data_IF_539991858703
#
_entry.id   IF_539991858703
#
_cell.length_a   1.000
_cell.length_b   1.000
_cell.length_c   1.000
_cell.angle_alpha   90.00
_cell.angle_beta   90.00
_cell.angle_gamma   90.00
#
_symmetry.space_group_name_H-M   'P 1'
#
loop_
_entity.id
_entity.type
_entity.pdbx_description
1 polymer ?
#
# COMPACT_ATOMS: atom_id res chain seq x y z
N UNK A 1 28.86 14.12 6.67
CA UNK A 1 29.03 13.51 4.74
C UNK A 1 28.13 12.77 4.23
N UNK A 2 27.58 13.77 3.40
CA UNK A 2 26.06 13.35 2.45
C UNK A 2 26.43 12.39 1.46
N UNK A 3 26.62 11.54 1.81
CA UNK A 3 26.75 9.74 1.25
C UNK A 3 25.05 9.62 0.59
N UNK A 4 24.96 10.46 -0.29
CA UNK A 4 23.34 10.37 -1.32
C UNK A 4 23.54 9.00 -1.99
N UNK A 5 23.28 7.88 -1.19
CA UNK A 5 23.60 6.78 -2.34
C UNK A 5 22.95 6.74 -3.78
N UNK A 6 23.85 6.73 -4.72
CA UNK A 6 23.24 7.24 -6.24
C UNK A 6 22.10 6.12 -6.39
N UNK A 7 21.05 6.69 -7.42
CA UNK A 7 20.16 5.43 -7.86
C UNK A 7 21.19 4.70 -8.40
N UNK A 8 20.78 3.18 -8.39
CA UNK A 8 21.07 2.62 -9.24
C UNK A 8 21.18 2.53 -10.49
N UNK A 9 22.40 2.30 -11.45
CA UNK A 9 22.48 2.69 -12.69
C UNK A 9 21.62 1.25 -13.28
N UNK A 10 21.73 1.63 -14.92
CA UNK A 10 21.50 1.40 -15.58
C UNK A 10 21.68 -0.29 -16.19
N UNK A 11 22.37 -0.62 -15.42
CA UNK A 11 23.12 -2.27 -15.82
C UNK A 11 22.71 -2.90 -14.54
N UNK A 12 22.41 -2.31 -13.13
CA UNK A 12 21.71 -2.97 -12.40
C UNK A 12 20.52 -3.03 -12.54
N UNK A 13 19.61 -3.08 -13.32
CA UNK A 13 18.04 -3.23 -13.33
C UNK A 13 18.16 -3.98 -13.89
N UNK A 14 19.20 -5.24 -14.36
CA UNK A 14 18.40 -6.63 -14.99
C UNK A 14 18.69 -7.99 -14.15
N UNK A 15 17.36 -8.31 -14.37
CA UNK A 15 17.71 -9.63 -13.97
C UNK A 15 17.86 -10.62 -15.06
N UNK A 16 18.72 -11.38 -14.87
CA UNK A 16 19.55 -11.84 -16.14
C UNK A 16 18.70 -12.95 -16.46
N UNK A 17 18.39 -13.44 -17.90
CA UNK A 17 16.91 -13.61 -18.45
C UNK A 17 16.66 -15.33 -17.98
N UNK A 18 17.30 -15.73 -17.36
CA UNK A 18 17.36 -17.05 -17.31
C UNK A 18 16.47 -17.85 -15.88
N UNK A 19 16.36 -16.84 -14.79
CA UNK A 19 15.51 -17.07 -13.65
C UNK A 19 14.11 -15.73 -14.06
N UNK A 20 14.07 -15.11 -14.99
CA UNK A 20 12.87 -13.91 -14.84
C UNK A 20 11.99 -15.01 -16.28
N UNK A 21 11.29 -16.06 -15.10
CA UNK A 21 9.77 -16.34 -15.51
C UNK A 21 8.33 -15.15 -15.06
N UNK A 22 8.66 -13.98 -15.00
CA UNK A 22 7.75 -12.78 -14.75
C UNK A 22 6.44 -12.92 -13.88
N UNK A 23 7.56 -13.47 -12.89
CA UNK A 23 6.28 -14.17 -11.82
C UNK A 23 5.16 -15.29 -11.94
N UNK A 24 5.41 -16.07 -12.90
CA UNK A 24 4.75 -17.15 -13.32
C UNK A 24 4.23 -17.76 -11.83
N UNK A 25 2.68 -18.06 -11.46
CA UNK A 25 2.48 -18.71 -10.46
C UNK A 25 2.51 -18.00 -9.05
N UNK A 26 3.11 -17.00 -8.97
CA UNK A 26 2.96 -15.78 -7.93
C UNK A 26 1.64 -15.22 -7.64
N UNK A 27 1.53 -14.86 -6.52
CA UNK A 27 0.41 -13.81 -6.33
C UNK A 27 1.04 -12.58 -5.91
N UNK A 28 1.14 -11.56 -6.63
CA UNK A 28 1.17 -10.30 -5.54
C UNK A 28 -0.15 -9.34 -5.49
N UNK A 29 0.31 -9.39 -3.67
CA UNK A 29 -1.09 -8.57 -2.83
C UNK A 29 -0.66 -7.00 -3.30
N UNK A 30 -1.33 -6.17 -3.87
CA UNK A 30 -1.08 -4.75 -3.63
C UNK A 30 -1.98 -4.29 -2.45
N UNK A 31 -1.44 -3.28 -1.49
CA UNK A 31 -2.21 -2.48 -0.42
C UNK A 31 -1.80 -1.34 -0.48
N UNK A 32 -2.96 -0.52 -0.92
CA UNK A 32 -3.12 1.15 -1.65
C UNK A 32 -4.26 1.67 -1.42
N UNK A 33 -4.35 2.84 -1.96
CA UNK A 33 -5.39 3.91 -2.32
C UNK A 33 -6.07 4.49 -3.93
N UNK A 34 -6.68 5.34 -3.88
CA UNK A 34 -7.11 5.72 -5.08
C UNK A 34 -7.43 4.90 -6.26
N UNK A 35 -7.74 3.49 -5.76
CA UNK A 35 -8.56 2.62 -6.94
C UNK A 35 -7.45 1.88 -7.81
N UNK A 36 -7.99 0.60 -8.53
CA UNK A 36 -6.73 -0.58 -9.03
C UNK A 36 -7.49 -0.12 -10.31
N UNK A 37 -6.89 0.43 -11.51
CA UNK A 37 -8.10 0.36 -13.14
C UNK A 37 -8.09 -1.35 -13.39
N UNK A 38 -8.84 -1.90 -13.31
CA UNK A 38 -8.65 -3.08 -13.38
C UNK A 38 -8.71 -3.62 -15.02
N UNK A 39 -9.36 -2.71 -15.98
CA UNK A 39 -8.97 -2.90 -17.24
C UNK A 39 -8.37 -2.17 -17.62
N UNK A 40 -7.40 -1.42 -17.13
CA UNK A 40 -5.98 -0.94 -17.96
C UNK A 40 -5.52 -2.17 -18.87
N UNK A 41 -4.74 -1.84 -20.28
CA UNK A 41 -3.98 -2.59 -20.86
C UNK A 41 -3.41 -3.74 -20.33
N UNK A 42 -2.31 -2.95 -19.24
CA UNK A 42 -1.29 -3.48 -18.63
C UNK A 42 -1.60 -4.61 -18.05
N UNK A 43 -3.25 -4.38 -17.50
CA UNK A 43 -3.64 -5.52 -16.79
C UNK A 43 -4.27 -6.80 -17.21
N UNK A 44 -4.62 -6.67 -18.89
CA UNK A 44 -5.89 -7.57 -19.18
C UNK A 44 -4.00 -8.41 -19.96
N UNK A 45 -5.11 -10.02 -20.24
CA UNK A 45 -4.21 -11.54 -20.59
C UNK A 45 -4.37 -11.11 -22.22
N UNK A 46 -4.07 -11.97 -23.10
CA UNK A 46 -4.27 -12.41 -24.18
C UNK A 46 -5.49 -12.59 -25.00
N UNK A 47 -6.67 -12.79 -23.90
CA UNK A 47 -8.07 -13.24 -23.97
C UNK A 47 -9.10 -11.41 -23.75
N UNK A 48 -8.11 -10.53 -23.43
CA UNK A 48 -8.72 -9.01 -22.79
C UNK A 48 -9.50 -9.83 -21.49
N UNK A 49 -8.80 -10.62 -20.81
CA UNK A 49 -9.60 -10.70 -19.89
C UNK A 49 -8.71 -9.95 -18.34
N UNK A 50 -9.13 -9.61 -17.37
CA UNK A 50 -8.20 -9.06 -16.33
C UNK A 50 -7.13 -9.58 -15.47
N UNK A 51 -6.18 -9.35 -15.36
CA UNK A 51 -5.49 -10.42 -14.32
C UNK A 51 -5.35 -9.78 -12.94
N UNK A 52 -6.54 -9.36 -12.74
CA UNK A 52 -6.70 -9.18 -11.03
C UNK A 52 -7.85 -10.55 -10.53
N UNK A 53 -7.32 -11.25 -9.53
CA UNK A 53 -8.40 -12.23 -9.00
C UNK A 53 -9.24 -11.45 -8.22
N UNK A 54 -9.13 -10.72 -7.74
CA UNK A 54 -10.02 -9.79 -6.64
C UNK A 54 -9.61 -8.04 -6.02
N UNK A 55 -10.76 -7.50 -6.07
CA UNK A 55 -9.97 -6.23 -5.50
C UNK A 55 -11.01 -6.32 -4.70
N UNK A 56 -10.47 -6.06 -3.15
CA UNK A 56 -11.33 -5.45 -1.95
C UNK A 56 -11.13 -4.23 -1.76
N UNK A 57 -12.72 -3.27 -1.80
CA UNK A 57 -12.70 -2.25 -1.64
C UNK A 57 -13.39 -1.95 0.03
N UNK A 58 -12.30 -1.69 0.98
CA UNK A 58 -12.66 -1.61 1.99
C UNK A 58 -13.77 -0.49 2.32
N UNK A 59 -13.60 0.90 1.38
CA UNK A 59 -14.71 1.91 1.98
C UNK A 59 -16.13 1.50 0.62
N UNK A 60 -15.78 0.41 -0.12
CA UNK A 60 -16.73 -0.07 -0.65
C UNK A 60 -18.42 -0.91 -0.44
N UNK A 61 -19.50 -0.38 -0.25
CA UNK A 61 -21.01 -0.82 0.03
C UNK A 61 -22.06 -1.06 -1.39
N UNK A 62 -21.27 -1.50 -2.62
CA UNK A 62 -21.71 -1.80 -3.77
C UNK A 62 -22.39 -3.25 -3.57
N UNK A 63 -20.85 -4.58 -3.08
CA UNK A 63 -20.72 -5.51 -2.96
C UNK A 63 -20.71 -6.10 -1.41
N UNK A 64 -21.23 -7.40 -1.29
CA UNK A 64 -21.18 -7.91 -0.10
C UNK A 64 -19.41 -7.82 0.46
N UNK A 65 -19.15 -8.40 1.31
CA UNK A 65 -17.83 -8.32 2.19
C UNK A 65 -17.30 -9.05 1.56
N UNK A 66 -15.64 -9.87 1.83
CA UNK A 66 -15.05 -10.95 1.58
C UNK A 66 -15.55 -11.49 2.41
N UNK A 67 -15.35 -13.10 2.60
CA UNK A 67 -15.64 -13.99 3.52
C UNK A 67 -14.85 -13.74 4.87
N UNK A 68 -15.75 -13.63 5.93
CA UNK A 68 -15.03 -13.77 6.98
C UNK A 68 -14.99 -12.21 7.79
N UNK A 69 -15.20 -11.03 7.02
CA UNK A 69 -15.23 -9.75 7.19
C UNK A 69 -16.42 -9.21 7.16
N UNK A 70 -16.88 -8.09 7.71
CA UNK A 70 -18.12 -7.65 7.76
C UNK A 70 -18.00 -6.03 7.30
N UNK A 71 -17.52 -5.65 6.54
CA UNK A 71 -17.14 -4.09 5.77
C UNK A 71 -16.75 -4.57 4.63
N UNK A 72 -17.00 -3.05 3.65
CA UNK A 72 -16.50 -3.39 2.49
C UNK A 72 -16.75 -3.89 1.28
N UNK A 73 -16.69 -3.93 0.09
CA UNK A 73 -17.28 -4.86 -0.80
C UNK A 73 -15.94 -4.98 -2.21
N UNK A 74 -15.98 -6.98 -1.98
CA UNK A 74 -15.44 -7.79 -2.82
C UNK A 74 -15.65 -8.29 -4.46
N UNK A 75 -14.84 -6.92 -5.19
CA UNK A 75 -15.18 -7.40 -6.61
C UNK A 75 -14.07 -8.38 -7.06
N UNK A 76 -14.50 -9.57 -7.56
CA UNK A 76 -13.81 -10.60 -8.25
C UNK A 76 -14.14 -10.35 -9.58
N UNK A 77 -13.07 -11.39 -9.94
CA UNK A 77 -12.88 -11.62 -11.33
C UNK A 77 -13.90 -11.15 -12.38
N UNK A 78 -14.70 -12.52 -11.86
CA UNK A 78 -16.18 -12.65 -12.84
C UNK A 78 -17.32 -11.17 -13.07
N UNK A 79 -16.59 -9.99 -11.87
CA UNK A 79 -17.80 -8.92 -12.03
C UNK A 79 -17.06 -8.08 -13.15
N UNK A 80 -15.47 -8.28 -12.48
CA UNK A 80 -14.25 -7.20 -13.41
C UNK A 80 -14.13 -7.43 -15.04
N UNK A 81 -14.45 -8.68 -15.11
CA UNK A 81 -14.52 -9.03 -16.85
C UNK A 81 -15.67 -8.72 -17.23
N UNK A 82 -16.78 -9.33 -16.40
CA UNK A 82 -18.10 -8.70 -17.35
C UNK A 82 -18.55 -7.15 -17.24
N UNK A 83 -18.21 -6.47 -16.40
CA UNK A 83 -17.68 -5.03 -16.89
C UNK A 83 -16.61 -4.44 -17.81
N UNK A 84 -15.45 -5.11 -18.25
CA UNK A 84 -14.89 -5.37 -18.92
C UNK A 84 -15.62 -5.62 -20.49
N UNK A 85 -16.39 -6.52 -20.42
CA UNK A 85 -17.25 -7.08 -21.73
C UNK A 85 -17.94 -6.10 -22.05
N UNK A 86 -18.65 -5.51 -20.88
CA UNK A 86 -20.07 -4.58 -21.35
C UNK A 86 -19.93 -3.31 -21.06
N UNK A 87 -18.99 -2.97 -21.62
CA UNK A 87 -18.31 -1.58 -21.50
C UNK A 87 -18.71 -1.09 -23.07
N UNK A 88 -17.89 -1.89 -23.69
CA UNK A 88 -17.99 -1.71 -25.33
C UNK A 88 -19.79 -1.65 -25.92
N UNK A 89 -20.71 -2.53 -25.67
CA UNK A 89 -21.87 -2.36 -26.06
C UNK A 89 -22.99 -1.30 -25.28
N UNK A 90 -22.49 -0.95 -23.94
CA UNK A 90 -23.14 0.29 -23.45
C UNK A 90 -22.55 1.58 -23.31
N UNK A 91 -21.54 1.69 -24.22
CA UNK A 91 -20.62 2.71 -24.38
C UNK A 91 -20.31 3.54 -22.86
N UNK A 92 -20.24 2.95 -21.67
CA UNK A 92 -19.73 2.92 -20.12
C UNK A 92 -18.76 2.20 -19.87
N UNK A 93 -17.63 3.41 -19.28
CA UNK A 93 -16.34 3.13 -19.15
C UNK A 93 -16.54 1.63 -18.04
N UNK A 94 -15.43 0.55 -18.02
CA UNK A 94 -15.96 -0.61 -16.89
C UNK A 94 -15.84 -0.25 -15.71
N UNK A 95 -14.88 0.68 -14.94
CA UNK A 95 -15.07 1.39 -13.75
C UNK A 95 -16.06 1.89 -13.40
N UNK A 96 -17.55 2.67 -13.77
CA UNK A 96 -18.49 2.41 -14.16
C UNK A 96 -19.64 1.87 -13.07
N UNK A 97 -19.37 0.60 -14.60
CA UNK A 97 -19.83 -0.45 -14.58
C UNK A 97 -20.16 -1.49 -13.27
N UNK A 98 -18.84 -1.05 -12.51
CA UNK A 98 -18.16 -1.91 -11.57
C UNK A 98 -17.78 -0.99 -10.44
N UNK A 99 -17.73 -0.26 -9.90
CA UNK A 99 -16.81 1.20 -9.10
C UNK A 99 -16.44 0.64 -8.01
N UNK A 100 -15.39 1.47 -7.58
CA UNK A 100 -14.78 1.28 -6.32
C UNK A 100 -15.03 3.37 -5.76
N UNK A 101 -14.98 2.91 -4.19
CA UNK A 101 -15.19 3.79 -3.39
C UNK A 101 -14.56 5.07 -3.73
N UNK A 102 -13.14 4.89 -3.85
CA UNK A 102 -12.46 6.39 -4.05
C UNK A 102 -11.30 6.07 -4.85
N UNK A 103 -11.92 5.51 -6.71
CA UNK A 103 -11.26 5.32 -7.62
C UNK A 103 -11.07 7.04 -8.52
N UNK A 104 -9.76 7.09 -8.47
CA UNK A 104 -9.67 8.63 -9.41
C UNK A 104 -8.86 8.30 -10.58
N UNK A 105 -8.88 9.47 -11.17
CA UNK A 105 -7.68 9.37 -12.38
C UNK A 105 -6.23 9.45 -11.70
N UNK A 106 -5.60 8.78 -12.79
CA UNK A 106 -4.07 8.63 -12.06
C UNK A 106 -3.84 8.31 -10.82
N UNK A 107 -5.34 7.18 -10.61
CA UNK A 107 -4.67 6.22 -9.39
C UNK A 107 -2.94 5.84 -8.96
N UNK A 108 -3.09 5.96 -7.89
CA UNK A 108 -2.00 5.80 -7.09
C UNK A 108 -1.72 3.84 -7.20
N UNK A 109 -2.65 3.21 -6.53
CA UNK A 109 -2.74 1.83 -7.00
C UNK A 109 -2.58 1.15 -8.04
N UNK A 110 -3.35 1.99 -9.51
CA UNK A 110 -3.03 1.56 -10.26
C UNK A 110 -1.45 1.84 -10.96
N UNK A 111 -1.07 2.99 -10.50
CA UNK A 111 0.87 2.98 -11.22
C UNK A 111 1.36 2.26 -10.08
N UNK A 112 1.12 1.94 -8.83
CA UNK A 112 1.90 1.09 -7.97
C UNK A 112 1.54 -0.58 -8.53
N UNK A 113 0.54 -1.11 -8.79
CA UNK A 113 0.31 -2.63 -9.55
C UNK A 113 1.12 -2.33 -10.76
N UNK A 114 1.11 -1.71 -11.82
CA UNK A 114 1.35 -1.48 -12.94
C UNK A 114 3.38 -1.68 -13.10
N UNK A 115 3.69 -1.09 -12.35
CA UNK A 115 5.05 -1.43 -11.68
C UNK A 115 5.64 -2.40 -11.49
N UNK A 116 5.03 -3.28 -10.48
CA UNK A 116 5.01 -4.87 -10.15
C UNK A 116 4.48 -5.74 -11.11
N UNK A 117 3.86 -5.50 -11.35
CA UNK A 117 3.03 -6.72 -12.29
C UNK A 117 2.36 -6.52 -13.94
N UNK A 118 2.38 -5.04 -14.00
CA UNK A 118 1.81 -4.56 -15.48
C UNK A 118 2.38 -5.41 -16.68
N UNK A 119 2.58 -5.49 -18.05
CA UNK A 119 2.67 -5.58 -18.94
C UNK A 119 4.25 -5.60 -19.22
N UNK A 120 4.57 -4.25 -18.71
CA UNK A 120 5.97 -4.05 -18.73
C UNK A 120 6.45 -3.65 -17.59
N UNK A 121 5.77 -3.99 -16.74
CA UNK A 121 6.27 -4.45 -15.51
C UNK A 121 7.33 -5.67 -15.01
N UNK A 122 7.60 -5.64 -14.00
CA UNK A 122 8.55 -6.85 -13.00
C UNK A 122 7.93 -8.39 -13.16
N UNK A 123 6.53 -8.72 -12.83
CA UNK A 123 6.38 -9.60 -13.12
C UNK A 123 5.07 -10.06 -13.62
N UNK A 124 4.58 -9.77 -14.92
CA UNK A 124 3.61 -9.42 -15.71
C UNK A 124 3.12 -11.24 -15.99
N UNK A 125 3.75 -11.88 -15.70
CA UNK A 125 2.83 -13.25 -15.12
C UNK A 125 1.92 -13.45 -14.20
N UNK A 126 2.18 -12.46 -13.03
CA UNK A 126 1.97 -12.76 -11.62
C UNK A 126 0.14 -12.94 -12.20
N UNK A 127 -0.20 -13.17 -10.65
CA UNK A 127 -1.38 -12.84 -10.30
C UNK A 127 -1.49 -11.89 -9.54
N UNK A 128 -2.80 -10.85 -9.50
CA UNK A 128 -3.20 -9.59 -9.15
C UNK A 128 -4.19 -9.75 -8.21
N UNK A 129 -3.91 -9.03 -6.65
CA UNK A 129 -4.76 -9.30 -5.65
C UNK A 129 -4.72 -7.62 -5.01
N UNK A 130 -5.90 -7.04 -5.52
CA UNK A 130 -5.71 -5.11 -4.94
C UNK A 130 -6.49 -5.24 -3.32
N UNK A 131 -6.06 -4.76 -2.74
CA UNK A 131 -6.67 -4.14 -1.63
C UNK A 131 -6.74 -2.34 -1.34
N UNK A 132 -7.77 -1.63 -1.79
CA UNK A 132 -8.15 -0.60 -1.68
C UNK A 132 -9.02 -0.07 0.16
N UNK A 133 -7.47 0.40 0.71
CA UNK A 133 -7.97 0.67 1.85
C UNK A 133 -9.08 1.71 2.02
N UNK A 134 -9.73 2.01 3.01
CA UNK A 134 -10.78 3.00 3.30
C UNK A 134 -10.38 4.06 4.14
N UNK A 135 -10.26 4.98 3.54
CA UNK A 135 -9.42 6.57 4.14
C UNK A 135 -10.70 7.13 4.33
N UNK A 136 -11.32 7.67 5.62
CA UNK A 136 -12.43 8.66 6.25
C UNK A 136 -11.79 9.74 5.32
N UNK A 137 -13.05 10.91 5.30
CA UNK A 137 -12.73 12.27 4.73
C UNK A 137 -11.87 12.94 5.38
N UNK A 138 -11.55 12.41 6.94
CA UNK A 138 -10.43 13.19 7.85
C UNK A 138 -9.24 12.56 7.13
N UNK A 139 -9.11 10.98 7.03
CA UNK A 139 -8.01 10.30 6.53
C UNK A 139 -7.21 10.70 4.84
N UNK A 140 -7.93 11.32 4.24
CA UNK A 140 -8.10 11.94 2.84
C UNK A 140 -6.99 12.78 2.96
N UNK A 141 -7.06 14.11 4.37
CA UNK A 141 -5.68 14.62 4.45
C UNK A 141 -4.63 13.77 5.00
N UNK A 142 -4.00 13.63 4.36
CA UNK A 142 -2.34 12.40 5.02
C UNK A 142 -2.06 13.59 5.99
N UNK A 143 -2.27 14.01 6.40
CA UNK A 143 -1.86 15.09 7.76
C UNK A 143 -2.63 14.56 8.89
N UNK A 144 -3.61 14.15 9.16
CA UNK A 144 -4.80 13.59 10.07
C UNK A 144 -4.63 12.38 10.37
N UNK A 145 -4.44 11.51 9.00
CA UNK A 145 -4.55 10.28 9.16
C UNK A 145 -4.14 9.21 9.80
N UNK A 146 -4.68 9.01 10.83
CA UNK A 146 -4.38 7.49 11.92
C UNK A 146 -4.80 6.52 10.82
N UNK A 147 -3.84 5.99 10.37
CA UNK A 147 -3.81 4.52 9.32
C UNK A 147 -4.46 3.72 10.48
N UNK A 148 -5.69 3.22 10.30
CA UNK A 148 -5.66 2.23 10.87
C UNK A 148 -5.72 0.85 10.59
N UNK A 149 -4.17 0.53 11.89
CA UNK A 149 -3.55 -0.32 11.32
C UNK A 149 -5.02 -1.87 11.54
N UNK A 150 -5.70 -2.45 12.11
CA UNK A 150 -6.24 -3.07 11.46
C UNK A 150 -6.83 -3.52 10.38
N UNK A 151 -7.16 -2.20 9.66
CA UNK A 151 -7.89 -2.40 7.85
C UNK A 151 -6.32 -3.12 7.58
N UNK A 152 -5.38 -2.70 7.64
CA UNK A 152 -4.13 -3.29 7.02
C UNK A 152 -3.72 -4.41 7.47
N UNK A 153 -4.31 -4.80 9.26
CA UNK A 153 -3.71 -6.21 9.34
C UNK A 153 -5.04 -6.84 8.37
N UNK A 154 -6.50 -6.87 8.28
CA UNK A 154 -7.21 -7.65 7.47
C UNK A 154 -6.95 -7.61 6.37
N UNK A 155 -6.33 -6.04 5.54
CA UNK A 155 -6.09 -6.18 4.42
C UNK A 155 -4.68 -7.69 4.22
N UNK A 156 -3.62 -7.20 4.71
CA UNK A 156 -2.56 -8.95 4.75
C UNK A 156 -3.42 -10.02 4.62
N UNK A 157 -4.65 -10.23 5.82
CA UNK A 157 -4.98 -11.05 6.02
C UNK A 157 -5.94 -11.49 4.87
N UNK A 158 -6.44 -11.00 4.09
CA UNK A 158 -7.53 -11.04 2.52
C UNK A 158 -6.44 -11.66 1.82
N UNK A 159 -5.44 -10.49 1.27
CA UNK A 159 -4.57 -11.53 0.33
C UNK A 159 -3.65 -12.69 0.41
N UNK A 160 -3.74 -12.97 2.05
CA UNK A 160 -3.40 -14.86 2.09
C UNK A 160 -4.36 -15.79 2.39
N UNK A 161 -5.12 -15.28 2.35
CA UNK A 161 -6.82 -16.01 2.06
C UNK A 161 -6.70 -16.23 0.63
N UNK A 162 -6.40 -14.99 -0.16
CA UNK A 162 -7.04 -15.14 -1.70
C UNK A 162 -5.53 -16.04 -2.40
N UNK A 163 -4.64 -15.83 -1.95
CA UNK A 163 -3.70 -17.15 -2.14
C UNK A 163 -4.10 -18.48 -1.53
N UNK A 164 -4.45 -18.63 -0.22
CA UNK A 164 -4.77 -20.18 0.36
C UNK A 164 -5.58 -20.72 -1.11
N UNK A 165 -6.62 -19.85 -1.35
CA UNK A 165 -7.79 -20.42 -2.10
C UNK A 165 -7.60 -20.54 -3.54
N UNK A 166 -6.61 -19.57 -4.18
CA UNK A 166 -5.53 -20.38 -4.91
C UNK A 166 -5.33 -21.43 -5.08
N UNK A 167 -3.95 -21.49 -4.21
CA UNK A 167 -3.41 -23.24 -3.95
C UNK A 167 -4.40 -24.16 -4.11
N UNK A 168 -5.43 -24.23 -3.18
CA UNK A 168 -6.95 -25.08 -3.96
C UNK A 168 -7.26 -25.25 -4.94
N UNK A 169 -7.41 -24.28 -5.17
CA UNK A 169 -7.57 -23.93 -7.19
C UNK A 169 -6.28 -24.63 -8.19
N UNK A 170 -5.68 -24.78 -7.64
CA UNK A 170 -4.29 -25.03 -9.00
C UNK A 170 -3.65 -25.82 -8.15
N UNK A 171 -4.02 -26.62 -7.27
CA UNK A 171 -3.59 -27.96 -6.51
C UNK A 171 -1.96 -27.80 -6.46
N UNK A 172 -1.11 -26.81 -6.29
CA UNK A 172 0.15 -26.03 -6.02
C UNK A 172 0.25 -25.17 -5.26
N UNK A 173 1.58 -25.02 -4.47
CA UNK A 173 1.86 -23.85 -3.78
C UNK A 173 1.67 -22.40 -4.76
N UNK A 174 1.81 -21.90 -3.96
CA UNK A 174 1.38 -19.92 -4.20
C UNK A 174 2.22 -19.01 -4.08
N UNK A 175 3.40 -18.45 -3.52
CA UNK A 175 4.13 -17.86 -3.02
C UNK A 175 3.36 -16.80 -3.17
N UNK A 176 3.32 -15.65 -2.34
CA UNK A 176 2.83 -14.37 -2.11
C UNK A 176 4.13 -13.80 -1.73
N UNK A 177 3.61 -12.52 -2.64
CA UNK A 177 4.51 -10.95 -2.35
C UNK A 177 3.62 -9.72 -2.17
N UNK A 178 3.66 -9.50 -1.22
CA UNK A 178 2.72 -7.94 -0.88
C UNK A 178 3.52 -6.61 -0.50
N UNK A 179 3.03 -5.90 -1.29
CA UNK A 179 3.66 -3.93 -1.38
C UNK A 179 2.47 -3.84 -0.83
N UNK A 180 2.97 -2.63 0.06
CA UNK A 180 1.79 -1.75 1.09
C UNK A 180 3.00 -0.54 0.51
N UNK A 181 2.07 0.46 0.10
CA UNK A 181 2.43 2.06 -0.69
C UNK A 181 2.07 2.56 0.54
N UNK A 182 1.85 2.72 1.53
CA UNK A 182 1.23 3.39 2.51
C UNK A 182 2.45 2.90 4.25
N UNK A 183 2.03 4.38 4.58
CA UNK A 183 2.59 4.41 6.05
C UNK A 183 2.05 5.23 6.78
N UNK A 184 2.51 4.90 8.33
CA UNK A 184 1.89 6.10 9.31
C UNK A 184 3.06 6.66 10.05
N UNK A 185 2.81 7.59 11.07
CA UNK A 185 3.83 8.06 11.85
C UNK A 185 3.80 8.01 13.58
N UNK A 186 2.26 6.96 13.62
CA UNK A 186 1.47 6.88 14.88
C UNK A 186 1.60 6.09 15.36
N UNK A 187 3.11 5.50 16.11
CA UNK A 187 4.15 4.42 16.73
C UNK A 187 5.39 4.79 16.69
N UNK A 188 5.84 3.99 17.57
CA UNK A 188 7.65 3.80 18.28
C UNK A 188 8.40 3.80 17.37
N UNK A 189 7.88 3.28 15.71
CA UNK A 189 9.38 2.95 14.67
C UNK A 189 10.31 2.18 15.04
N UNK A 190 9.95 0.78 16.49
CA UNK A 190 11.19 0.23 16.98
C UNK A 190 10.41 -1.45 16.45
N UNK A 191 9.52 -1.49 15.47
CA UNK A 191 8.97 -2.97 15.67
C UNK A 191 8.34 -3.49 16.53
N UNK A 192 7.94 -2.44 17.61
CA UNK A 192 7.31 -3.20 19.14
C UNK A 192 5.62 -2.79 18.98
N UNK A 193 5.00 -2.55 17.42
CA UNK A 193 3.96 -1.87 17.24
C UNK A 193 2.93 -3.36 17.00
N UNK A 194 2.10 -3.40 16.87
CA UNK A 194 0.98 -4.98 17.23
C UNK A 194 0.89 -5.25 16.00
N UNK A 195 0.49 -4.34 14.94
CA UNK A 195 0.85 -5.02 13.42
C UNK A 195 2.02 -5.47 12.42
N UNK A 196 3.36 -4.48 13.28
CA UNK A 196 4.77 -5.06 12.70
C UNK A 196 4.75 -6.09 13.12
N UNK A 197 4.17 -6.99 14.52
CA UNK A 197 4.45 -8.14 15.06
C UNK A 197 3.29 -9.10 14.21
N UNK A 198 2.76 -8.85 14.03
CA UNK A 198 1.51 -9.51 13.13
C UNK A 198 1.98 -9.59 11.70
N UNK A 199 2.43 -8.50 11.28
CA UNK A 199 3.16 -9.17 9.85
C UNK A 199 4.51 -9.95 10.16
N UNK A 200 5.04 -9.96 10.84
CA UNK A 200 6.27 -9.89 11.47
C UNK A 200 6.33 -11.82 11.72
N UNK A 201 4.74 -12.34 12.56
CA UNK A 201 4.33 -13.66 12.75
C UNK A 201 3.95 -14.42 11.51
N UNK A 202 3.21 -13.67 10.10
CA UNK A 202 2.82 -14.27 8.81
C UNK A 202 4.00 -14.23 8.32
N UNK A 203 5.11 -13.61 8.30
CA UNK A 203 6.53 -14.09 7.94
C UNK A 203 7.75 -15.07 7.88
N UNK A 204 7.20 -15.66 8.78
CA UNK A 204 7.65 -17.17 9.76
C UNK A 204 7.18 -18.32 8.44
N UNK A 205 5.78 -17.97 8.03
CA UNK A 205 5.70 -18.99 6.99
C UNK A 205 6.47 -18.92 5.61
N UNK A 206 6.81 -20.00 5.14
CA UNK A 206 7.82 -19.67 3.73
C UNK A 206 7.02 -19.80 2.97
N UNK A 207 7.36 -18.87 1.66
CA UNK A 207 6.89 -18.45 0.22
C UNK A 207 5.89 -17.05 0.35
N UNK A 208 5.88 -16.16 1.72
CA UNK A 208 5.63 -15.03 1.71
C UNK A 208 6.88 -13.80 2.05
N UNK A 209 6.28 -13.35 1.00
CA UNK A 209 7.21 -11.83 1.23
C UNK A 209 6.26 -10.43 1.49
N UNK A 210 6.53 -9.48 2.41
CA UNK A 210 5.95 -7.95 2.48
C UNK A 210 6.92 -7.41 2.46
N UNK A 211 6.66 -6.07 1.16
CA UNK A 211 7.48 -4.91 1.01
C UNK A 211 6.63 -3.60 1.42
N UNK A 212 7.41 -2.57 2.04
CA UNK A 212 7.00 -1.32 2.33
C UNK A 212 7.72 -0.26 2.03
N UNK A 213 6.84 0.63 1.50
CA UNK A 213 7.35 2.15 0.99
C UNK A 213 7.81 2.61 2.82
N UNK A 214 9.39 3.39 2.56
CA UNK A 214 9.81 3.85 3.18
C UNK A 214 9.41 5.04 3.92
N UNK A 215 8.16 5.70 3.59
CA UNK A 215 7.46 7.00 3.62
C UNK A 215 8.19 8.45 2.98
N UNK A 216 8.01 9.21 2.83
CA UNK A 216 8.20 10.75 2.46
C UNK A 216 8.21 11.75 2.75
N UNK A 217 7.97 11.68 4.64
CA UNK A 217 8.02 12.31 5.72
C UNK A 217 9.71 13.33 5.45
N UNK A 218 10.66 12.45 5.05
CA UNK A 218 11.60 13.34 5.10
C UNK A 218 12.12 13.94 4.39
N UNK A 219 11.34 14.27 3.45
CA UNK A 219 11.41 15.48 2.17
C UNK A 219 11.31 17.21 3.33
N UNK A 220 12.75 18.04 3.28
CA UNK A 220 12.56 19.18 3.50
C UNK A 220 12.27 19.75 2.64
N UNK A 221 12.51 19.96 1.38
CA UNK A 221 12.32 20.57 0.64
C UNK A 221 12.01 19.74 -0.74
N UNK A 222 11.49 20.45 -1.87
CA UNK A 222 11.24 20.39 -3.02
C UNK A 222 12.35 19.51 -3.73
N UNK A 223 11.98 18.56 -4.62
CA UNK A 223 13.55 17.92 -5.20
C UNK A 223 13.49 18.17 -6.57
N UNK A 224 12.22 18.47 -7.53
CA UNK A 224 11.85 18.79 -8.73
C UNK A 224 11.46 19.75 -9.54
N UNK A 225 11.16 20.41 -10.29
CA UNK A 225 10.57 21.44 -10.94
C UNK A 225 9.54 20.96 -11.11
N UNK A 226 7.76 20.80 -10.21
CA UNK A 226 6.74 20.18 -9.46
C UNK A 226 6.25 19.75 -8.55
N UNK A 227 7.10 19.53 -8.11
CA UNK A 227 7.37 19.14 -6.36
C UNK A 227 6.98 19.57 -5.61
N UNK A 228 5.54 20.17 -5.44
CA UNK A 228 4.81 21.44 -4.90
C UNK A 228 4.00 20.38 -3.44
N UNK A 229 4.34 19.07 -3.75
CA UNK A 229 3.06 17.92 -2.64
C UNK A 229 4.17 17.25 -1.64
N UNK A 230 4.03 17.99 -0.62
CA UNK A 230 4.46 17.23 0.92
C UNK A 230 5.64 17.17 1.11
N UNK A 231 6.18 18.30 1.23
CA UNK A 231 6.69 19.22 2.11
C UNK A 231 6.80 18.39 3.85
N UNK A 232 7.11 17.73 3.95
CA UNK A 232 6.89 17.46 5.52
C UNK A 232 7.12 17.38 6.64
N UNK A 233 8.70 17.89 6.51
CA UNK A 233 9.68 18.17 7.38
C UNK A 233 10.39 17.29 8.17
N UNK A 234 11.35 17.14 9.29
CA UNK A 234 11.91 15.96 10.15
C UNK A 234 10.53 16.04 11.28
N UNK A 235 9.37 14.88 10.71
CA UNK A 235 8.71 14.93 11.91
C UNK A 235 9.20 13.79 12.94
N UNK A 236 10.20 13.33 12.89
CA UNK A 236 11.17 12.51 14.34
C UNK A 236 11.98 12.73 14.50
N UNK A 237 12.07 12.68 15.53
CA UNK A 237 13.62 12.37 16.70
C UNK A 237 13.48 11.89 17.56
N UNK A 238 14.82 11.41 17.67
CA UNK A 238 14.92 10.33 19.08
C UNK A 238 16.10 10.71 19.70
N UNK A 239 16.22 10.17 21.15
CA UNK A 239 17.59 10.58 21.98
C UNK A 239 17.64 9.32 23.25
N UNK A 240 19.07 9.32 23.84
CA UNK A 240 19.02 8.85 25.18
C UNK A 240 18.93 9.63 26.68
N UNK A 241 18.48 9.34 27.61
CA UNK A 241 18.52 10.02 28.66
C UNK A 241 19.39 8.87 29.54
N UNK A 242 20.79 9.40 29.52
CA UNK A 242 21.76 8.66 30.39
C UNK A 242 21.70 8.22 32.01
N UNK A 243 21.20 8.86 32.25
CA UNK A 243 20.88 8.78 33.96
C UNK A 243 19.90 9.43 34.41
N UNK A 244 18.67 8.38 35.58
CA UNK A 244 18.04 8.87 36.47
C UNK A 244 18.28 10.43 36.49
N UNK A 245 16.99 11.34 36.78
CA UNK A 245 17.30 13.23 37.28
C UNK A 245 18.18 13.92 36.02
N UNK A 246 18.39 13.70 35.10
CA UNK A 246 18.34 14.25 34.24
C UNK A 246 17.22 14.08 32.31
N UNK A 247 17.45 16.11 32.96
CA UNK A 247 16.60 16.67 31.80
C UNK A 247 17.19 16.57 30.32
N UNK A 248 16.19 16.73 29.36
CA UNK A 248 16.68 16.60 28.35
C UNK A 248 15.46 17.81 27.38
N UNK A 249 15.26 18.76 26.99
CA UNK A 249 14.56 19.45 26.23
C UNK A 249 14.52 19.41 24.94
N UNK A 250 13.18 18.81 24.69
CA UNK A 250 13.02 18.78 23.14
C UNK A 250 12.33 19.84 22.48
N UNK A 251 12.69 20.80 21.83
CA UNK A 251 11.95 21.87 21.09
C UNK A 251 10.98 21.77 19.98
N UNK A 252 10.05 21.80 20.09
CA UNK A 252 9.13 21.72 18.90
C UNK A 252 8.85 22.97 17.91
N UNK A 253 9.39 23.53 17.32
CA UNK A 253 8.70 24.57 16.15
C UNK A 253 7.66 24.21 15.36
N UNK A 254 6.65 25.03 16.01
CA UNK A 254 5.61 25.25 15.12
C UNK A 254 5.26 26.39 14.22
N UNK A 255 5.51 26.37 12.69
CA UNK A 255 5.29 27.09 12.08
C UNK A 255 4.50 27.51 11.91
N UNK A 256 3.86 28.58 12.20
CA UNK A 256 2.44 29.13 12.27
C UNK A 256 3.11 30.74 11.31
N UNK A 257 1.86 30.70 10.55
CA UNK A 257 2.05 32.25 9.36
C UNK A 257 2.26 33.61 10.23
N UNK A 258 2.74 33.65 11.80
CA UNK A 258 2.94 34.24 12.59
C UNK A 258 1.47 35.15 13.23
N UNK A 259 0.68 34.68 12.80
CA UNK A 259 -1.13 35.02 13.62
C UNK A 259 -1.02 34.31 14.83
N UNK A 260 -1.36 32.76 14.09
CA UNK A 260 -1.64 31.46 15.06
C UNK A 260 -1.25 30.61 13.67
N UNK A 261 -1.35 29.46 14.96
CA UNK A 261 -1.45 28.12 14.06
C UNK A 261 -2.54 27.40 14.46
N UNK A 262 -3.39 26.49 13.41
CA UNK A 262 -4.76 25.92 13.22
C UNK A 262 -4.48 24.64 13.03
N UNK A 263 -3.02 24.02 12.87
CA UNK A 263 -2.88 22.58 12.32
C UNK A 263 -3.62 22.11 13.72
N UNK A 264 -4.17 21.03 13.70
CA UNK A 264 -3.92 19.72 14.45
C UNK A 264 -2.49 18.94 14.84
N UNK A 265 -1.99 19.86 15.67
CA UNK A 265 -0.44 19.31 15.98
C UNK A 265 -0.86 17.99 17.36
N UNK A 266 -0.02 17.13 16.84
CA UNK A 266 0.04 15.91 18.03
C UNK A 266 1.31 15.79 17.96
N UNK A 267 1.73 15.48 19.61
CA UNK A 267 3.17 14.83 19.99
C UNK A 267 2.94 13.63 20.71
N UNK A 268 3.73 12.51 20.58
CA UNK A 268 3.84 10.85 20.81
C UNK A 268 5.10 11.57 20.87
N UNK A 269 5.16 10.69 22.51
CA UNK A 269 6.39 10.25 23.01
C UNK A 269 6.28 8.72 23.10
N UNK A 270 7.23 7.94 22.47
CA UNK A 270 7.35 6.59 22.73
C UNK A 270 9.04 5.95 23.87
N UNK A 271 8.51 5.27 24.44
CA UNK A 271 9.99 5.15 25.83
C UNK A 271 9.58 3.68 26.30
N UNK A 272 10.41 3.18 26.36
CA UNK A 272 10.36 1.35 26.66
C UNK A 272 9.81 1.38 28.15
N UNK A 273 9.40 0.02 28.10
CA UNK A 273 8.73 0.00 29.87
C UNK A 273 9.72 -0.45 31.23
N UNK A 274 11.29 -0.40 30.53
CA UNK A 274 12.28 -0.21 31.37
C UNK A 274 12.23 1.31 32.24
N UNK A 275 11.81 1.79 31.59
CA UNK A 275 12.29 3.70 31.30
C UNK A 275 10.67 3.88 32.29
N UNK A 276 9.97 3.44 32.87
CA UNK A 276 8.92 3.58 33.48
C UNK A 276 9.56 3.99 34.76
#
# INVERSE_FOLDING_TARGET
ENDHAAAPGSKARKIESELNTGGKGVLIGIIDVQGFDFAHPDFLDEHGETRFLNIWDQGGSQRPPPKGFKYGAEIRKEHMDEAIKNSSSLGVQPQRLEPQSQMAYGSHGTHVASIAAGNSGLCPKAYLVGVLISLTDEDLDRRKSFHDSVNLAHAVDYILECAKELEKKKQKDIPVSINISLGTNGHAHDGSASICRWIDSELTIPGRSVCVAAGNAGQEKSETEGDYGFIMGRIHTSGKIPAKDLTKDIEWIVVGNGIADISENELEIWYSAQDR
#
